data_IF_988117610304
#
_entry.id   IF_988117610304
#
_cell.length_a   1.000
_cell.length_b   1.000
_cell.length_c   1.000
_cell.angle_alpha   90.00
_cell.angle_beta   90.00
_cell.angle_gamma   90.00
#
_symmetry.space_group_name_H-M   'P 1'
#
loop_
_entity.id
_entity.type
_entity.pdbx_description
1 polymer ?
#
# COMPACT_ATOMS: atom_id res chain seq x y z
N UNK A 1 2.60 1.79 16.79
CA UNK A 1 3.28 0.90 16.06
C UNK A 1 4.94 0.72 15.79
N UNK A 2 5.38 2.35 15.43
CA UNK A 2 6.63 2.50 15.59
C UNK A 2 7.78 1.88 16.44
N UNK A 3 7.08 1.71 17.83
CA UNK A 3 7.52 1.53 18.93
C UNK A 3 7.80 0.08 18.88
N UNK A 4 7.27 -0.96 18.51
CA UNK A 4 6.97 -2.20 18.36
C UNK A 4 7.96 -2.66 17.26
N UNK A 5 8.52 -1.85 16.29
CA UNK A 5 9.38 -2.49 14.90
C UNK A 5 10.47 -3.04 15.94
N UNK A 6 11.36 -2.69 16.73
CA UNK A 6 12.36 -3.04 17.25
C UNK A 6 12.70 -4.25 17.90
N UNK A 7 11.59 -4.53 18.15
CA UNK A 7 11.43 -5.99 18.57
C UNK A 7 10.91 -7.35 17.47
N UNK A 8 11.07 -7.00 16.27
CA UNK A 8 10.39 -7.48 15.54
C UNK A 8 11.46 -7.44 14.02
N UNK A 9 12.29 -6.73 14.18
CA UNK A 9 12.86 -5.74 12.40
C UNK A 9 13.85 -7.54 12.21
N UNK A 10 14.36 -8.14 12.99
CA UNK A 10 14.80 -9.53 12.86
C UNK A 10 14.23 -10.72 12.18
N UNK A 11 12.70 -10.51 12.46
CA UNK A 11 12.03 -11.22 11.26
C UNK A 11 11.51 -11.09 9.91
N UNK A 12 10.92 -12.05 9.31
CA UNK A 12 10.88 -11.69 7.96
C UNK A 12 9.65 -11.12 7.57
N UNK A 13 9.57 -10.48 6.23
CA UNK A 13 8.76 -9.37 5.68
C UNK A 13 7.39 -9.72 6.16
N UNK A 14 7.04 -10.86 6.09
CA UNK A 14 5.87 -10.99 6.14
C UNK A 14 4.93 -11.45 7.02
N UNK A 15 6.12 -11.53 8.64
CA UNK A 15 6.01 -11.61 10.06
C UNK A 15 5.61 -10.09 10.35
N UNK A 16 6.46 -8.99 9.90
CA UNK A 16 6.55 -7.68 10.00
C UNK A 16 5.53 -6.51 9.97
N UNK A 17 5.21 -7.36 8.76
CA UNK A 17 3.82 -6.89 8.01
C UNK A 17 2.48 -7.12 8.51
N UNK A 18 1.98 -8.58 9.08
CA UNK A 18 1.33 -8.69 9.83
C UNK A 18 0.92 -8.17 11.10
N UNK A 19 2.57 -8.23 11.90
CA UNK A 19 1.85 -7.58 12.91
C UNK A 19 1.48 -6.04 13.10
N UNK A 20 2.70 -5.56 11.77
CA UNK A 20 1.90 -3.79 11.23
C UNK A 20 0.12 -4.09 11.10
N UNK A 21 -0.11 -4.69 10.30
CA UNK A 21 -1.46 -4.82 10.15
C UNK A 21 -2.66 -4.85 11.51
N UNK A 22 -2.15 -6.12 12.13
CA UNK A 22 -2.94 -6.52 13.03
C UNK A 22 -3.23 -5.07 13.96
N UNK A 23 -1.55 -4.66 14.19
CA UNK A 23 -2.03 -3.46 15.44
C UNK A 23 -2.48 -2.15 14.67
N UNK A 24 -2.56 -1.56 13.70
CA UNK A 24 -3.59 -1.00 13.10
C UNK A 24 -4.59 -1.52 12.78
N UNK A 25 -5.16 -2.64 12.43
CA UNK A 25 -6.63 -2.70 12.81
C UNK A 25 -7.50 -2.61 14.12
N UNK A 26 -6.23 -2.89 15.31
CA UNK A 26 -7.15 -3.03 16.97
C UNK A 26 -6.23 -1.57 17.39
N UNK A 27 -5.72 -0.60 16.77
CA UNK A 27 -5.91 0.93 17.52
C UNK A 27 -5.78 1.89 16.86
N UNK A 28 -6.31 1.56 15.55
CA UNK A 28 -6.89 2.98 15.05
C UNK A 28 -8.21 2.93 14.68
N UNK A 29 -8.77 3.95 15.39
CA UNK A 29 -9.98 4.13 15.17
C UNK A 29 -11.14 5.06 13.80
N UNK A 30 -12.14 4.50 13.33
CA UNK A 30 -12.68 5.15 12.46
C UNK A 30 -12.45 3.86 11.19
N UNK A 31 -12.89 4.84 10.14
CA UNK A 31 -12.81 4.15 8.94
C UNK A 31 -11.63 3.55 8.03
N UNK A 32 -10.17 4.29 8.91
CA UNK A 32 -9.14 4.34 8.31
C UNK A 32 -8.52 3.05 9.30
N UNK A 33 -8.72 2.53 10.00
CA UNK A 33 -7.99 1.68 10.97
C UNK A 33 -8.10 -0.02 10.05
N UNK A 34 -9.31 -0.18 9.85
CA UNK A 34 -9.23 -1.54 8.91
C UNK A 34 -8.92 -1.48 7.88
N UNK A 35 -9.15 -0.50 7.31
CA UNK A 35 -8.82 -0.49 5.90
C UNK A 35 -7.24 -0.39 5.73
N UNK A 36 -6.45 0.24 6.16
CA UNK A 36 -5.14 0.11 6.42
C UNK A 36 -4.42 -1.36 7.34
N UNK A 37 -5.51 -1.58 8.34
CA UNK A 37 -4.66 -2.93 8.39
C UNK A 37 -5.20 -4.03 8.04
N UNK A 38 -6.08 -3.94 7.03
CA UNK A 38 -6.54 -4.95 5.99
C UNK A 38 -5.32 -5.09 4.29
N UNK A 39 -4.82 -3.85 4.40
CA UNK A 39 -3.55 -3.70 3.40
C UNK A 39 -2.55 -4.54 4.14
N UNK A 40 -2.04 -4.03 4.74
CA UNK A 40 -0.83 -5.04 5.52
C UNK A 40 -1.23 -6.47 5.73
N UNK A 41 -2.17 -6.99 6.36
CA UNK A 41 -2.73 -7.79 6.42
C UNK A 41 -2.33 -9.03 4.98
N UNK A 42 -3.19 -8.18 4.13
CA UNK A 42 -3.02 -8.95 2.88
C UNK A 42 -1.65 -9.22 1.62
N UNK A 43 -0.94 -8.12 2.26
CA UNK A 43 0.55 -7.69 1.78
C UNK A 43 1.26 -8.79 2.36
N UNK A 44 0.74 -9.03 3.89
CA UNK A 44 1.55 -10.36 4.68
C UNK A 44 1.62 -11.66 4.12
N UNK A 45 0.81 -11.74 3.58
CA UNK A 45 0.17 -13.39 3.08
C UNK A 45 1.10 -13.69 2.00
N UNK A 46 1.16 -12.84 1.01
CA UNK A 46 2.29 -12.99 0.01
C UNK A 46 3.55 -12.77 -0.07
N UNK A 47 4.08 -12.46 1.24
CA UNK A 47 5.94 -12.31 1.59
C UNK A 47 6.21 -13.34 2.69
N UNK A 48 5.40 -13.91 2.74
CA UNK A 48 5.80 -14.88 4.13
C UNK A 48 6.94 -15.73 4.18
N UNK A 49 7.70 -15.32 5.10
CA UNK A 49 9.10 -15.61 5.11
C UNK A 49 10.16 -15.28 3.99
N UNK A 50 9.95 -14.50 3.52
CA UNK A 50 10.89 -13.60 2.69
C UNK A 50 11.34 -12.54 3.47
N UNK A 51 13.07 -12.61 2.85
CA UNK A 51 13.91 -11.51 3.28
C UNK A 51 14.02 -10.50 2.57
N UNK A 52 14.00 -10.63 1.35
CA UNK A 52 13.73 -9.37 0.44
C UNK A 52 12.57 -9.71 -0.63
N UNK A 53 12.56 -8.30 -1.42
CA UNK A 53 11.51 -8.94 -2.39
C UNK A 53 12.26 -8.65 -3.81
N UNK A 54 11.87 -9.33 -5.07
CA UNK A 54 12.29 -8.58 -6.19
C UNK A 54 10.94 -7.78 -6.88
N UNK A 55 11.34 -6.88 -7.89
CA UNK A 55 9.91 -6.29 -8.34
C UNK A 55 8.54 -6.76 -8.69
N UNK A 56 8.99 -8.02 -8.81
CA UNK A 56 7.52 -8.77 -9.12
C UNK A 56 6.50 -9.15 -8.11
N UNK A 57 7.24 -9.14 -6.58
CA UNK A 57 6.87 -9.65 -5.51
C UNK A 57 6.44 -8.44 -4.65
N UNK A 58 7.32 -7.20 -4.80
CA UNK A 58 7.12 -6.15 -4.52
C UNK A 58 5.63 -5.46 -5.45
N UNK A 59 5.44 -5.62 -6.63
CA UNK A 59 4.43 -5.47 -7.12
C UNK A 59 3.19 -5.88 -6.50
N UNK A 60 3.25 -7.66 -6.75
CA UNK A 60 2.10 -8.97 -5.85
C UNK A 60 1.81 -7.83 -4.98
N UNK A 61 3.05 -7.72 -3.51
CA UNK A 61 2.39 -7.28 -2.19
C UNK A 61 1.46 -6.27 -2.23
N UNK A 62 1.68 -5.24 -3.14
CA UNK A 62 0.98 -3.92 -2.95
C UNK A 62 -0.29 -4.01 -3.46
N UNK A 63 -0.32 -5.14 -4.57
CA UNK A 63 -1.74 -5.41 -5.31
C UNK A 63 -2.47 -5.53 -4.27
N UNK A 64 -2.33 -7.15 -3.51
CA UNK A 64 -2.92 -7.60 -2.91
C UNK A 64 -2.99 -7.13 -1.38
N UNK A 65 -2.14 -6.06 -1.16
CA UNK A 65 -2.63 -5.13 -0.29
C UNK A 65 -4.18 -4.09 -0.65
N UNK A 66 -4.21 -3.25 -1.89
CA UNK A 66 -4.68 -2.60 -2.30
C UNK A 66 -6.14 -3.37 -2.52
N UNK A 67 -6.16 -4.61 -3.36
CA UNK A 67 -7.18 -5.38 -3.47
C UNK A 67 -8.16 -5.67 -2.27
N UNK A 68 -7.67 -5.46 -1.25
CA UNK A 68 -7.85 -5.69 0.17
C UNK A 68 -8.67 -5.17 0.72
N UNK A 69 -7.76 -3.58 0.35
CA UNK A 69 -9.06 -2.23 0.77
C UNK A 69 -10.18 -2.07 -0.05
N UNK A 70 -9.69 -2.25 -1.49
CA UNK A 70 -10.72 -2.04 -2.75
C UNK A 70 -12.35 -2.99 -1.76
N UNK A 71 -11.96 -4.34 -1.59
CA UNK A 71 -13.01 -5.03 -1.04
C UNK A 71 -13.44 -4.92 0.33
N UNK A 72 -12.70 -4.13 1.08
CA UNK A 72 -13.30 -4.07 2.56
C UNK A 72 -14.61 -2.87 2.53
N UNK A 73 -13.83 -1.94 1.52
CA UNK A 73 -14.32 -0.42 1.29
C UNK A 73 -15.79 -0.04 0.39
N UNK A 74 -15.56 -1.18 -0.33
CA UNK A 74 -16.69 -1.21 -1.78
C UNK A 74 -15.85 -0.19 -2.27
N UNK A 75 -15.19 0.82 -2.50
CA UNK A 75 -14.90 1.93 -3.08
C UNK A 75 -14.63 1.87 -4.54
N UNK A 76 -15.23 2.11 -5.17
CA UNK A 76 -15.42 2.95 -6.76
C UNK A 76 -14.19 3.51 -6.93
N UNK A 77 -13.36 3.71 -7.83
CA UNK A 77 -12.47 4.96 -8.89
C UNK A 77 -13.67 6.34 -8.80
N UNK A 78 -12.69 7.19 -8.13
CA UNK A 78 -13.90 8.76 -8.33
C UNK A 78 -14.48 8.62 -6.88
N UNK A 79 -14.52 7.94 -5.93
CA UNK A 79 -14.75 8.13 -4.68
C UNK A 79 -14.63 9.27 -3.57
N UNK A 80 -13.22 9.75 -4.37
CA UNK A 80 -12.54 10.47 -3.12
C UNK A 80 -12.16 9.78 -2.02
N UNK A 81 -11.49 8.46 -2.39
CA UNK A 81 -10.87 7.70 -1.26
C UNK A 81 -9.56 7.33 -1.29
N UNK A 82 -9.13 6.57 -0.64
CA UNK A 82 -7.23 6.13 -0.31
C UNK A 82 -7.76 5.12 -1.70
N UNK A 83 -8.34 4.52 -2.24
CA UNK A 83 -8.39 3.70 -3.15
C UNK A 83 -8.18 4.42 -4.57
N UNK A 84 -8.21 5.84 -5.02
CA UNK A 84 -8.14 6.46 -6.01
C UNK A 84 -6.24 6.77 -5.72
N UNK A 85 -5.51 6.54 -4.84
CA UNK A 85 -4.44 6.84 -4.79
C UNK A 85 -3.98 5.23 -5.06
N UNK A 86 -4.49 4.34 -4.50
CA UNK A 86 -3.85 3.11 -4.46
C UNK A 86 -3.97 2.49 -5.74
N UNK A 87 -4.81 2.29 -6.64
CA UNK A 87 -5.30 1.60 -8.10
C UNK A 87 -4.37 2.18 -8.62
N UNK A 88 -3.83 3.43 -9.00
CA UNK A 88 -2.91 3.81 -10.03
C UNK A 88 -1.43 3.58 -9.31
N UNK A 89 -1.13 3.80 -7.94
CA UNK A 89 0.11 3.28 -7.74
C UNK A 89 0.00 1.56 -7.99
N UNK A 90 -0.66 0.67 -7.99
CA UNK A 90 -0.77 -0.78 -8.01
C UNK A 90 -0.39 -0.17 -9.74
N UNK A 91 -0.97 0.23 -11.04
CA UNK A 91 -0.32 -0.17 -12.56
C UNK A 91 0.82 0.38 -12.40
N UNK A 92 1.60 1.63 -11.91
CA UNK A 92 2.44 1.87 -12.12
C UNK A 92 3.67 0.68 -11.93
N UNK A 93 3.43 0.32 -10.68
CA UNK A 93 4.42 -0.70 -10.36
C UNK A 93 4.17 -2.09 -11.20
N UNK A 94 3.03 -2.43 -11.90
CA UNK A 94 2.73 -3.62 -13.01
C UNK A 94 3.67 -3.06 -14.24
N UNK A 95 3.51 -1.88 -14.74
CA UNK A 95 3.96 -0.97 -15.96
C UNK A 95 6.11 -1.21 -15.53
N UNK A 96 5.94 -0.94 -14.41
CA UNK A 96 7.68 -1.02 -13.82
C UNK A 96 7.90 -2.43 -13.50
N UNK A 97 7.70 -3.67 -13.61
CA UNK A 97 7.76 -4.91 -13.57
C UNK A 97 7.62 -5.29 -14.61
N UNK A 98 6.68 -4.87 -16.16
CA UNK A 98 6.69 -5.39 -17.71
C UNK A 98 8.60 -4.80 -18.22
N UNK A 99 9.05 -3.51 -17.57
CA UNK A 99 9.29 -2.67 -18.00
C UNK A 99 10.79 -3.47 -17.31
N UNK A 100 10.80 -4.34 -16.65
CA UNK A 100 12.14 -5.01 -16.05
C UNK A 100 12.69 -3.93 -14.95
N UNK A 101 12.38 -2.60 -14.58
CA UNK A 101 13.15 -1.43 -14.44
C UNK A 101 13.85 -1.74 -12.87
N UNK A 102 14.50 -1.43 -12.18
CA UNK A 102 14.77 -1.29 -10.74
C UNK A 102 13.99 -0.67 -9.91
N UNK A 103 13.96 -1.84 -8.39
CA UNK A 103 13.17 -1.55 -7.68
C UNK A 103 13.16 -0.29 -7.35
N UNK A 104 14.32 0.64 -7.09
CA UNK A 104 14.19 2.24 -7.28
C UNK A 104 13.38 2.73 -7.14
N UNK A 105 13.86 2.83 -9.32
CA UNK A 105 12.88 3.49 -10.04
C UNK A 105 11.02 3.38 -10.29
N UNK A 106 11.21 2.09 -10.36
CA UNK A 106 9.74 1.87 -9.71
C UNK A 106 8.95 2.30 -8.73
N UNK A 107 9.39 2.27 -7.62
CA UNK A 107 9.58 3.17 -6.20
C UNK A 107 9.08 4.32 -6.54
N UNK A 108 9.92 5.38 -7.45
CA UNK A 108 10.26 6.76 -7.95
C UNK A 108 8.94 7.14 -8.76
N UNK A 109 8.35 5.98 -9.55
CA UNK A 109 7.32 6.14 -10.49
C UNK A 109 6.23 5.89 -9.97
N UNK A 110 6.00 5.13 -8.81
CA UNK A 110 4.77 4.68 -7.93
C UNK A 110 4.56 5.92 -7.56
N UNK A 111 5.44 6.48 -6.39
CA UNK A 111 5.52 7.80 -5.88
C UNK A 111 4.71 9.17 -6.52
N UNK A 112 5.61 9.21 -7.65
CA UNK A 112 4.81 10.27 -8.45
C UNK A 112 3.45 10.19 -8.98
N UNK A 113 2.82 8.74 -9.72
CA UNK A 113 1.33 8.52 -9.61
C UNK A 113 0.72 8.37 -8.44
N UNK A 114 1.13 8.38 -7.58
CA UNK A 114 0.28 8.45 -6.27
C UNK A 114 0.26 10.39 -5.84
N UNK A 115 1.27 11.17 -6.26
CA UNK A 115 1.20 12.38 -5.67
C UNK A 115 0.21 12.70 -6.98
N UNK A 116 0.43 12.41 -8.34
CA UNK A 116 -0.65 13.25 -9.00
C UNK A 116 -2.45 12.88 -9.00
N UNK A 117 -2.63 11.82 -7.77
CA UNK A 117 -3.92 11.40 -7.79
C UNK A 117 -4.59 11.68 -6.52
N UNK A 118 -2.87 12.50 -5.59
CA UNK A 118 -3.78 13.58 -4.39
C UNK A 118 -4.45 14.58 -4.63
N UNK A 119 -5.35 15.27 -3.83
CA UNK A 119 -6.02 16.47 -4.33
C UNK A 119 -5.10 17.39 -5.06
N UNK A 120 -5.28 17.25 -6.25
CA UNK A 120 -4.63 18.58 -7.06
C UNK A 120 -5.34 19.87 -6.02
N UNK A 121 -4.37 20.60 -5.37
CA UNK A 121 -4.93 22.03 -4.99
C UNK A 121 -5.89 22.55 -5.60
N UNK A 122 -7.28 22.72 -6.00
CA UNK A 122 -7.79 23.16 -6.31
C UNK A 122 -7.60 24.92 -6.29
N UNK A 123 -7.37 25.72 -7.31
CA UNK A 123 -7.30 27.08 -7.16
C UNK A 123 -8.57 27.35 -6.13
N UNK A 124 -8.77 28.35 -5.24
CA UNK A 124 -9.27 29.11 -4.55
C UNK A 124 -9.38 30.47 -5.60
N UNK A 125 -9.83 30.32 -6.44
CA UNK A 125 -10.57 31.17 -7.67
C UNK A 125 -11.57 31.33 -7.39
N UNK A 126 -12.07 32.70 -6.75
CA UNK A 126 -13.10 33.23 -6.76
C UNK A 126 -14.75 32.72 -6.29
N UNK A 127 -14.97 33.04 -5.17
CA UNK A 127 -16.15 33.82 -4.42
C UNK A 127 -16.05 34.76 -3.59
#
# INVERSE_FOLDING_TARGET
MVEKLPSIADKDIGFILKNTGMTLLSNVGGASGPLFGTFFIRAAQVTQAHQSLTLDELYLMIREGADGVVNRGKAEPGDKTMCDVWLPVVDSLRQSSEQHLSIAAALDAACESGRACGPRHHHYAGA
#
